data_IF_888246233105
#
_entry.id   IF_888246233105
#
_cell.length_a   1.000
_cell.length_b   1.000
_cell.length_c   1.000
_cell.angle_alpha   90.00
_cell.angle_beta   90.00
_cell.angle_gamma   90.00
#
_symmetry.space_group_name_H-M   'P 1'
#
loop_
_entity.id
_entity.type
_entity.pdbx_description
1 polymer ?
#
# COMPACT_ATOMS: atom_id res chain seq x y z
N UNK A 1 -22.68 7.30 -6.35
CA UNK A 1 -22.26 8.22 -7.25
C UNK A 1 -20.71 8.29 -7.27
N UNK A 2 -20.08 8.05 -8.92
CA UNK A 2 -18.45 7.89 -8.60
C UNK A 2 -18.06 9.30 -8.15
N UNK A 3 -16.80 9.50 -7.47
CA UNK A 3 -15.94 10.50 -7.08
C UNK A 3 -15.96 11.29 -8.61
N UNK A 4 -15.68 11.10 -9.51
CA UNK A 4 -15.62 11.78 -10.87
C UNK A 4 -16.59 12.38 -10.66
N UNK A 5 -18.15 11.92 -11.40
CA UNK A 5 -19.36 12.54 -11.22
C UNK A 5 -19.51 13.99 -10.20
N UNK A 6 -19.15 13.73 -9.04
CA UNK A 6 -19.30 14.53 -8.35
C UNK A 6 -18.08 15.97 -9.09
N UNK A 7 -16.84 15.59 -8.94
CA UNK A 7 -16.12 16.27 -9.62
C UNK A 7 -16.74 17.39 -10.62
N UNK A 8 -17.69 16.52 -11.50
CA UNK A 8 -17.60 16.84 -12.84
C UNK A 8 -18.72 18.12 -12.76
N UNK A 9 -19.64 17.68 -11.45
CA UNK A 9 -20.96 18.95 -10.90
C UNK A 9 -20.16 20.39 -10.56
N UNK A 10 -19.17 20.52 -10.16
CA UNK A 10 -18.59 21.23 -9.53
C UNK A 10 -17.84 22.01 -10.56
N UNK A 11 -17.33 21.15 -11.35
CA UNK A 11 -15.99 22.30 -12.02
C UNK A 11 -17.03 23.04 -13.34
N UNK A 12 -16.70 23.98 -13.76
CA UNK A 12 -17.16 25.07 -14.90
C UNK A 12 -17.51 24.24 -15.96
N UNK A 13 -18.30 24.68 -16.56
CA UNK A 13 -18.84 23.97 -17.97
C UNK A 13 -17.74 24.04 -19.14
N UNK A 14 -17.19 25.07 -18.96
CA UNK A 14 -16.30 25.35 -20.67
C UNK A 14 -15.40 24.41 -19.96
N UNK A 15 -14.78 24.67 -18.67
CA UNK A 15 -13.59 23.22 -18.74
C UNK A 15 -13.97 21.17 -19.35
N UNK A 16 -15.33 21.24 -19.76
CA UNK A 16 -15.95 20.22 -19.64
C UNK A 16 -16.05 20.15 -21.26
N UNK A 17 -16.31 21.24 -22.01
CA UNK A 17 -16.54 21.11 -23.10
C UNK A 17 -15.31 20.71 -24.58
N UNK A 18 -15.58 20.27 -25.08
CA UNK A 18 -14.71 19.39 -26.06
C UNK A 18 -14.32 20.56 -26.45
N UNK A 19 -14.94 21.28 -26.97
CA UNK A 19 -14.71 22.64 -27.56
C UNK A 19 -13.07 23.44 -27.45
N UNK A 20 -13.73 23.59 -26.12
CA UNK A 20 -12.05 24.26 -25.65
C UNK A 20 -10.81 23.75 -25.57
N UNK A 21 -10.79 22.47 -25.64
CA UNK A 21 -9.71 21.38 -26.32
C UNK A 21 -9.62 21.75 -27.41
N UNK A 22 -10.72 21.42 -28.11
CA UNK A 22 -10.21 21.77 -29.65
C UNK A 22 -9.34 22.89 -29.91
N UNK A 23 -10.23 24.18 -29.73
CA UNK A 23 -9.51 25.45 -29.54
C UNK A 23 -7.86 25.09 -29.11
N UNK A 24 -7.42 24.65 -28.32
CA UNK A 24 -6.33 24.99 -27.68
C UNK A 24 -5.54 24.08 -28.65
N UNK A 25 -5.67 22.31 -29.08
CA UNK A 25 -4.93 21.79 -29.66
C UNK A 25 -4.83 22.53 -31.62
N UNK A 26 -5.78 23.04 -31.44
CA UNK A 26 -5.71 24.33 -32.92
C UNK A 26 -4.54 25.19 -32.56
N UNK A 27 -4.08 25.79 -31.23
CA UNK A 27 -3.49 26.78 -30.82
C UNK A 27 -2.20 25.86 -30.76
N UNK A 28 -2.01 25.19 -30.29
CA UNK A 28 -0.51 24.06 -29.75
C UNK A 28 -0.13 23.60 -31.51
N UNK A 29 -0.92 23.71 -32.13
CA UNK A 29 -0.70 22.71 -33.48
C UNK A 29 -0.16 24.19 -34.30
N UNK A 30 -0.73 25.31 -34.33
CA UNK A 30 -0.49 26.25 -35.10
C UNK A 30 1.38 26.88 -34.41
N UNK A 31 1.72 27.19 -32.88
CA UNK A 31 2.97 27.08 -32.45
C UNK A 31 3.83 25.88 -33.39
N UNK A 32 3.27 24.78 -33.13
CA UNK A 32 4.46 24.21 -33.68
C UNK A 32 5.37 23.91 -34.89
N UNK A 33 4.29 24.92 -36.50
CA UNK A 33 3.86 25.09 -37.39
C UNK A 33 5.25 26.37 -37.21
N UNK A 34 5.19 27.10 -36.32
CA UNK A 34 6.04 28.28 -35.87
C UNK A 34 5.14 29.66 -36.63
N UNK A 35 3.83 29.05 -36.29
CA UNK A 35 2.79 30.47 -37.16
C UNK A 35 2.00 30.97 -35.67
N UNK A 36 2.56 30.97 -34.81
CA UNK A 36 2.25 31.68 -33.61
C UNK A 36 3.08 31.19 -32.53
N UNK A 37 3.65 32.05 -31.84
CA UNK A 37 4.54 32.57 -30.62
C UNK A 37 3.67 31.79 -29.02
N UNK A 38 4.58 31.02 -28.40
CA UNK A 38 4.39 30.42 -27.63
C UNK A 38 4.00 31.34 -26.25
N UNK A 39 4.99 32.06 -26.16
CA UNK A 39 4.46 33.75 -24.87
C UNK A 39 3.19 33.83 -24.73
N UNK A 40 2.57 34.75 -25.72
CA UNK A 40 1.45 34.82 -25.36
C UNK A 40 0.19 33.94 -25.07
N UNK A 41 0.33 32.69 -25.62
CA UNK A 41 -0.75 31.07 -25.43
C UNK A 41 -0.48 31.20 -23.99
N UNK A 42 1.05 31.13 -23.03
CA UNK A 42 1.27 30.96 -22.36
C UNK A 42 0.32 31.84 -21.23
N UNK A 43 0.44 33.14 -21.17
CA UNK A 43 -0.01 34.18 -20.79
C UNK A 43 -1.27 34.59 -20.71
N UNK A 44 -2.02 33.75 -21.84
CA UNK A 44 -3.32 33.57 -22.12
C UNK A 44 -3.83 31.97 -20.84
N UNK A 45 -2.92 31.20 -21.15
CA UNK A 45 -3.21 29.89 -20.06
C UNK A 45 -3.34 30.25 -19.02
N UNK A 46 -2.10 30.92 -18.31
CA UNK A 46 -1.81 31.63 -16.94
C UNK A 46 -3.16 32.32 -16.30
N UNK A 47 -3.72 33.25 -17.80
CA UNK A 47 -4.86 34.11 -17.12
C UNK A 47 -5.97 33.21 -16.96
N UNK A 48 -6.56 32.15 -17.96
CA UNK A 48 -7.08 31.39 -18.01
C UNK A 48 -7.63 30.18 -16.40
N UNK A 49 -6.46 30.16 -15.93
CA UNK A 49 -6.12 29.21 -14.93
C UNK A 49 -6.59 30.12 -13.78
N UNK A 50 -6.51 30.82 -13.40
CA UNK A 50 -6.05 32.49 -12.34
C UNK A 50 -7.74 32.25 -12.50
N UNK A 51 -8.78 32.96 -13.59
CA UNK A 51 -10.25 33.24 -13.50
C UNK A 51 -10.96 32.12 -12.86
N UNK A 52 -10.22 30.92 -13.61
CA UNK A 52 -11.23 29.62 -13.16
C UNK A 52 -10.89 29.65 -11.62
N UNK A 53 -9.76 29.40 -11.50
CA UNK A 53 -9.61 28.79 -9.48
C UNK A 53 -10.40 30.22 -8.61
N UNK A 54 -10.37 31.43 -9.34
CA UNK A 54 -11.22 32.52 -8.62
C UNK A 54 -12.50 31.75 -8.48
N UNK A 55 -13.25 31.76 -9.43
CA UNK A 55 -14.76 31.51 -9.50
C UNK A 55 -15.00 29.80 -8.50
N UNK A 56 -14.05 29.03 -8.84
CA UNK A 56 -14.17 27.51 -7.89
C UNK A 56 -14.09 28.44 -6.52
N UNK A 57 -13.20 28.68 -6.41
CA UNK A 57 -12.65 29.38 -4.50
C UNK A 57 -14.71 30.41 -4.02
N UNK A 58 -14.98 31.34 -5.32
CA UNK A 58 -16.03 31.98 -4.97
C UNK A 58 -17.67 31.10 -5.51
N UNK A 59 -17.33 29.83 -6.16
CA UNK A 59 -18.58 28.92 -5.83
C UNK A 59 -18.51 27.69 -4.68
N UNK A 60 -19.76 28.03 -4.30
CA UNK A 60 -20.55 27.29 -2.95
C UNK A 60 -20.91 25.58 -3.05
N UNK A 61 -19.91 25.12 -3.91
CA UNK A 61 -20.13 23.45 -4.47
C UNK A 61 -19.53 22.50 -3.32
N UNK A 62 -21.19 21.91 -2.56
CA UNK A 62 -20.07 21.01 -1.97
C UNK A 62 -19.78 19.40 -2.24
N UNK A 63 -18.76 18.87 -1.64
CA UNK A 63 -18.26 17.59 -1.74
C UNK A 63 -18.54 16.93 -1.02
N UNK A 64 -19.55 15.42 -1.31
CA UNK A 64 -19.36 14.90 -0.26
C UNK A 64 -18.44 13.62 -0.38
N UNK A 65 -17.84 13.27 0.83
CA UNK A 65 -16.97 11.74 0.57
C UNK A 65 -18.07 10.60 0.99
N UNK A 66 -17.88 9.41 -0.10
CA UNK A 66 -19.02 8.11 0.21
C UNK A 66 -18.21 7.56 1.12
N UNK A 67 -16.77 7.23 1.40
CA UNK A 67 -16.49 6.91 1.97
C UNK A 67 -16.23 7.63 3.77
N UNK A 68 -16.90 7.92 4.28
CA UNK A 68 -17.70 8.42 5.42
C UNK A 68 -17.97 7.31 6.20
N UNK A 69 -17.42 7.64 7.56
CA UNK A 69 -17.83 6.42 8.37
C UNK A 69 -18.32 6.74 9.92
N UNK A 70 -19.17 6.40 10.55
CA UNK A 70 -19.98 6.95 11.89
C UNK A 70 -18.59 6.85 13.34
N UNK A 71 -17.52 6.49 12.96
CA UNK A 71 -16.48 7.06 13.64
C UNK A 71 -15.90 8.27 13.94
N UNK A 72 -15.57 8.78 14.98
CA UNK A 72 -15.44 9.92 15.15
C UNK A 72 -14.39 10.24 15.25
N UNK A 73 -13.26 10.79 14.96
CA UNK A 73 -11.90 11.42 15.08
C UNK A 73 -11.65 12.11 16.50
N UNK A 74 -10.58 11.63 17.23
CA UNK A 74 -10.30 11.70 18.82
C UNK A 74 -9.62 13.48 18.45
N UNK A 75 -9.20 13.75 17.39
CA UNK A 75 -8.54 14.96 17.70
C UNK A 75 -9.47 15.97 17.31
N UNK A 76 -10.11 16.09 16.37
CA UNK A 76 -11.01 17.02 15.60
C UNK A 76 -12.06 16.54 15.60
N UNK A 77 -12.87 15.79 16.35
CA UNK A 77 -14.39 15.22 16.15
C UNK A 77 -15.20 15.21 14.72
N UNK A 78 -14.45 15.02 13.71
CA UNK A 78 -14.70 15.13 12.46
C UNK A 78 -14.89 13.67 12.67
N UNK A 79 -16.25 13.02 10.83
CA UNK A 79 -15.98 11.65 10.99
C UNK A 79 -14.87 11.01 10.10
N UNK A 80 -14.09 10.18 10.08
CA UNK A 80 -13.50 9.47 9.83
C UNK A 80 -13.68 9.06 8.50
N UNK A 81 -12.79 8.91 7.57
CA UNK A 81 -12.87 8.57 5.66
C UNK A 81 -12.29 6.79 6.38
N UNK A 82 -13.30 5.65 5.46
CA UNK A 82 -12.44 4.64 5.85
C UNK A 82 -11.78 4.44 4.22
N UNK A 83 -10.70 3.86 4.12
CA UNK A 83 -9.68 3.52 3.23
C UNK A 83 -9.28 2.45 3.20
N UNK A 84 -9.04 1.57 1.81
CA UNK A 84 -8.55 0.66 1.81
C UNK A 84 -6.84 0.55 1.16
N UNK A 85 -6.53 0.34 1.88
CA UNK A 85 -5.06 0.40 1.73
C UNK A 85 -4.10 -0.93 1.14
N UNK A 86 -2.95 -1.16 0.21
CA UNK A 86 -2.23 -2.26 -0.28
C UNK A 86 -2.53 -3.62 1.43
N UNK A 87 -2.14 -2.59 2.67
CA UNK A 87 -2.12 -3.54 3.26
C UNK A 87 -3.24 -4.03 4.85
N UNK A 88 -4.34 -3.68 4.45
CA UNK A 88 -5.36 -3.80 4.69
C UNK A 88 -6.67 -2.34 4.80
N UNK A 89 -7.65 -2.30 5.59
CA UNK A 89 -8.60 -0.79 5.82
C UNK A 89 -8.09 -0.27 6.85
N UNK A 90 -8.05 0.72 6.86
CA UNK A 90 -7.67 2.32 7.43
C UNK A 90 -8.71 3.80 7.89
N UNK A 91 -8.65 4.29 8.96
CA UNK A 91 -9.69 5.05 8.93
C UNK A 91 -8.71 6.35 9.42
N UNK A 92 -9.11 7.02 8.06
CA UNK A 92 -8.10 9.00 7.96
C UNK A 92 -8.94 10.01 8.23
N UNK A 93 -8.57 10.88 8.83
CA UNK A 93 -9.32 12.17 8.93
C UNK A 93 -9.60 12.80 7.67
N UNK A 94 -10.92 13.48 7.10
CA UNK A 94 -10.82 13.67 6.12
C UNK A 94 -9.99 15.19 6.07
N UNK A 95 -9.72 16.39 7.15
CA UNK A 95 -8.89 16.90 7.11
C UNK A 95 -7.45 16.34 7.35
N UNK A 96 -6.68 17.48 6.58
CA UNK A 96 -5.25 17.02 6.70
C UNK A 96 -4.60 17.78 7.07
N UNK A 97 -4.48 18.75 7.78
CA UNK A 97 -3.98 19.05 9.25
C UNK A 97 -4.65 18.69 10.22
N UNK A 98 -5.28 17.60 10.41
CA UNK A 98 -5.39 17.47 11.45
C UNK A 98 -4.32 15.38 11.58
N UNK A 99 -4.64 15.41 10.52
CA UNK A 99 -3.53 14.24 9.81
C UNK A 99 -4.08 12.30 10.49
N UNK A 100 -5.20 12.46 11.62
CA UNK A 100 -5.43 11.15 11.92
C UNK A 100 -5.41 9.96 11.30
N UNK A 101 -4.93 8.90 11.64
CA UNK A 101 -4.98 7.87 11.12
C UNK A 101 -5.13 6.54 12.07
N UNK A 102 -6.02 5.73 11.50
CA UNK A 102 -6.48 4.17 12.73
C UNK A 102 -6.01 3.41 11.59
N UNK A 103 -5.40 2.07 11.94
CA UNK A 103 -5.40 0.82 11.42
C UNK A 103 -6.57 0.31 11.56
N UNK A 104 -7.60 -0.58 10.85
CA UNK A 104 -8.99 -1.37 11.37
C UNK A 104 -8.12 -2.65 10.81
N UNK A 105 -7.70 -2.87 9.81
CA UNK A 105 -7.27 -4.03 9.97
C UNK A 105 -5.84 -4.36 9.03
N UNK A 106 -5.21 -5.46 9.12
CA UNK A 106 -3.64 -5.45 8.14
C UNK A 106 -3.79 -7.04 7.74
N UNK A 107 -3.33 -7.04 6.81
CA UNK A 107 -2.65 -8.38 6.91
C UNK A 107 -1.14 -9.08 7.04
N UNK A 108 -1.38 -10.08 8.07
CA UNK A 108 -0.55 -10.67 8.59
C UNK A 108 0.49 -11.70 7.81
N UNK A 109 1.91 -11.75 8.32
CA UNK A 109 2.58 -13.10 7.62
C UNK A 109 2.01 -14.50 8.31
N UNK A 110 1.43 -14.17 9.35
CA UNK A 110 0.78 -15.31 10.10
C UNK A 110 -0.07 -16.44 9.68
N UNK A 111 0.15 -17.98 8.97
CA UNK A 111 -0.67 -18.64 8.18
C UNK A 111 -1.59 -19.08 9.46
N UNK A 112 -2.88 -19.38 8.77
CA UNK A 112 -4.18 -19.89 9.10
C UNK A 112 -3.62 -21.54 9.34
N UNK A 113 -3.81 -22.17 10.71
CA UNK A 113 -3.10 -23.58 10.88
C UNK A 113 -4.37 -24.72 10.03
N UNK A 114 -5.74 -23.75 9.72
CA UNK A 114 -6.73 -24.98 8.96
C UNK A 114 -6.34 -24.76 7.81
N UNK A 115 -6.27 -23.74 7.03
CA UNK A 115 -6.06 -23.62 5.87
C UNK A 115 -4.66 -23.38 4.76
N UNK A 116 -3.57 -22.71 6.06
CA UNK A 116 -2.38 -22.23 5.50
C UNK A 116 -2.03 -21.04 4.69
N UNK A 117 -3.27 -20.11 4.49
CA UNK A 117 -3.63 -18.89 3.80
C UNK A 117 -3.13 -17.67 4.96
N UNK A 118 -2.70 -16.32 4.85
CA UNK A 118 -2.71 -15.54 5.30
C UNK A 118 -3.97 -15.13 5.74
N UNK A 119 -2.95 -14.37 7.54
CA UNK A 119 -4.29 -14.26 8.32
C UNK A 119 -4.74 -12.65 8.31
N UNK A 120 -5.44 -11.98 8.41
CA UNK A 120 -6.10 -10.63 8.42
C UNK A 120 -5.59 -10.24 9.93
N UNK A 121 -5.40 -9.50 10.77
CA UNK A 121 -5.66 -9.04 11.74
C UNK A 121 -6.64 -7.83 11.82
N UNK A 122 -7.63 -7.64 12.41
CA UNK A 122 -8.74 -6.64 12.77
C UNK A 122 -8.67 -6.49 14.28
N UNK A 123 -9.01 -5.22 14.46
CA UNK A 123 -8.94 -4.58 15.44
C UNK A 123 -8.03 -3.40 16.11
N UNK A 124 -8.49 -2.87 17.31
CA UNK A 124 -7.38 -2.21 17.69
C UNK A 124 -6.73 -2.14 19.43
N UNK A 125 -5.62 -2.12 19.90
CA UNK A 125 -5.02 -2.38 20.72
C UNK A 125 -4.40 -3.70 21.07
N UNK A 126 -5.45 -4.47 22.02
CA UNK A 126 -5.11 -5.27 23.09
C UNK A 126 -6.73 -6.59 22.48
N UNK A 127 -7.73 -5.53 21.67
CA UNK A 127 -8.93 -6.19 21.20
C UNK A 127 -8.66 -6.59 19.79
N UNK A 128 -7.84 -6.98 19.62
CA UNK A 128 -6.81 -7.41 18.00
C UNK A 128 -7.38 -9.10 18.33
N UNK A 129 -7.68 -9.30 16.45
CA UNK A 129 -8.56 -10.99 16.34
C UNK A 129 -7.51 -11.62 14.89
N UNK A 130 -6.90 -12.68 14.55
CA UNK A 130 -6.60 -12.99 13.72
C UNK A 130 -7.43 -13.47 12.62
N UNK A 131 -8.09 -13.31 11.81
CA UNK A 131 -9.35 -13.78 10.77
C UNK A 131 -8.65 -14.41 9.88
N UNK A 132 -9.38 -15.46 9.39
CA UNK A 132 -9.12 -16.04 8.18
C UNK A 132 -10.27 -16.32 7.41
N UNK A 133 -10.15 -16.37 5.99
CA UNK A 133 -11.35 -16.28 5.17
C UNK A 133 -12.01 -17.66 5.14
N UNK A 134 -11.65 -18.66 6.19
CA UNK A 134 -11.91 -20.08 6.48
C UNK A 134 -12.82 -20.17 7.52
N UNK A 135 -12.63 -18.92 8.31
CA UNK A 135 -13.46 -18.63 9.57
C UNK A 135 -12.97 -18.78 10.66
N UNK A 136 -11.85 -19.36 10.81
CA UNK A 136 -10.73 -19.04 11.89
C UNK A 136 -10.42 -18.11 12.47
N UNK A 137 -10.82 -17.75 13.81
CA UNK A 137 -10.78 -16.45 14.68
C UNK A 137 -9.95 -17.08 15.97
N UNK A 138 -9.10 -16.27 16.11
CA UNK A 138 -8.34 -16.37 17.59
C UNK A 138 -7.56 -14.87 17.98
N UNK A 139 -7.59 -15.07 19.26
CA UNK A 139 -7.59 -13.58 19.67
C UNK A 139 -5.85 -12.95 19.65
N UNK A 140 -4.93 -11.71 19.09
CA UNK A 140 -3.60 -12.05 18.54
C UNK A 140 -2.45 -12.23 19.77
N UNK A 141 -2.64 -11.88 21.04
CA UNK A 141 -1.85 -12.21 21.83
C UNK A 141 -1.52 -13.56 22.24
N UNK A 142 -3.12 -14.57 22.27
CA UNK A 142 -2.79 -16.00 22.31
C UNK A 142 -2.65 -15.96 21.01
N UNK A 143 -2.47 -16.08 20.08
CA UNK A 143 -2.07 -17.09 18.92
C UNK A 143 -0.55 -16.57 18.52
N UNK A 144 -0.14 -14.87 18.56
CA UNK A 144 1.46 -15.29 18.95
C UNK A 144 2.36 -15.96 19.55
N UNK A 145 2.14 -15.93 21.23
CA UNK A 145 2.41 -16.64 22.07
C UNK A 145 2.66 -18.12 21.67
N UNK A 146 1.23 -18.73 21.09
CA UNK A 146 1.63 -20.35 20.18
C UNK A 146 2.40 -19.91 18.72
N UNK A 147 2.59 -19.22 18.37
CA UNK A 147 3.69 -19.26 17.14
C UNK A 147 4.49 -18.91 17.62
N UNK A 148 5.57 -18.15 18.48
CA UNK A 148 6.59 -17.96 19.36
C UNK A 148 6.60 -19.67 19.87
N UNK A 149 5.86 -20.43 20.44
CA UNK A 149 6.59 -21.47 21.18
C UNK A 149 7.04 -22.73 20.00
N UNK A 150 5.63 -22.40 18.57
CA UNK A 150 6.05 -23.13 17.53
C UNK A 150 7.44 -22.86 16.41
N UNK A 151 8.00 -21.77 17.04
CA UNK A 151 9.35 -20.97 16.47
C UNK A 151 10.56 -21.60 17.61
N UNK A 152 10.28 -22.42 18.37
CA UNK A 152 11.40 -22.94 19.37
C UNK A 152 11.58 -24.41 18.50
N UNK A 153 10.59 -24.76 17.55
CA UNK A 153 11.34 -25.90 16.88
C UNK A 153 11.93 -26.39 15.64
N UNK A 154 12.91 -26.46 15.84
CA UNK A 154 13.52 -26.65 14.24
C UNK A 154 13.30 -26.39 13.21
N UNK A 155 13.46 -25.56 12.19
CA UNK A 155 12.59 -25.39 11.12
C UNK A 155 13.38 -26.64 10.33
N UNK A 156 12.39 -27.19 9.06
CA UNK A 156 12.99 -27.82 8.08
C UNK A 156 13.97 -27.96 7.65
N UNK A 157 14.63 -26.34 7.53
CA UNK A 157 15.56 -25.93 6.55
C UNK A 157 16.97 -26.03 7.82
N UNK A 158 16.46 -26.01 8.99
CA UNK A 158 17.79 -26.42 9.69
C UNK A 158 17.70 -27.43 9.95
N UNK A 159 16.59 -28.11 10.28
CA UNK A 159 17.31 -29.36 10.22
C UNK A 159 17.59 -30.15 8.84
N UNK A 160 17.20 -29.76 7.77
CA UNK A 160 18.22 -30.22 6.07
C UNK A 160 19.56 -29.78 6.46
N UNK A 161 19.95 -28.32 6.83
CA UNK A 161 21.29 -28.25 6.86
C UNK A 161 22.00 -28.64 7.48
N UNK A 162 21.71 -29.41 9.37
CA UNK A 162 22.17 -30.06 10.38
C UNK A 162 22.59 -31.74 9.77
N UNK A 163 21.22 -31.80 8.63
CA UNK A 163 21.80 -33.30 7.93
C UNK A 163 22.72 -33.51 7.15
N UNK A 164 22.87 -32.27 6.20
CA UNK A 164 24.15 -31.82 5.67
C UNK A 164 25.58 -31.64 5.98
N UNK A 165 25.55 -31.13 7.30
CA UNK A 165 26.74 -30.82 8.28
C UNK A 165 27.35 -31.87 8.54
N UNK A 166 26.05 -32.55 8.79
CA UNK A 166 26.59 -34.10 9.86
C UNK A 166 27.28 -35.38 8.58
N UNK A 167 26.57 -35.31 7.17
CA UNK A 167 27.06 -35.92 6.17
C UNK A 167 28.55 -35.55 5.51
N UNK A 168 28.58 -34.02 5.76
CA UNK A 168 30.26 -33.52 5.44
C UNK A 168 31.44 -34.13 6.45
N UNK A 169 30.73 -33.79 7.86
CA UNK A 169 31.57 -34.18 9.11
C UNK A 169 31.99 -35.74 8.68
N UNK A 170 30.77 -36.73 8.57
CA UNK A 170 31.22 -37.34 8.33
C UNK A 170 31.95 -38.12 7.71
N UNK A 171 31.70 -37.42 5.91
CA UNK A 171 32.55 -38.13 4.57
C UNK A 171 34.10 -37.53 5.29
N UNK A 172 34.19 -36.36 5.89
CA UNK A 172 35.43 -35.76 6.57
C UNK A 172 36.23 -36.78 7.07
N UNK A 173 35.59 -37.23 8.36
CA UNK A 173 36.18 -38.21 9.52
C UNK A 173 36.44 -39.51 8.62
N UNK A 174 35.64 -39.98 7.22
CA UNK A 174 35.99 -40.93 6.49
C UNK A 174 37.28 -40.74 5.96
N UNK A 175 37.80 -39.86 5.67
CA UNK A 175 39.30 -39.29 4.99
C UNK A 175 40.28 -39.72 5.75
N UNK A 176 40.83 -41.39 5.62
CA UNK A 176 41.59 -41.65 6.58
C UNK A 176 42.95 -40.50 6.55
N UNK A 177 43.87 -40.32 7.69
CA UNK A 177 44.75 -39.53 7.68
C UNK A 177 45.99 -40.00 6.77
N UNK A 178 45.75 -41.03 6.23
CA UNK A 178 46.79 -41.64 5.27
C UNK A 178 46.20 -41.18 3.92
N UNK A 179 45.40 -41.02 4.11
CA UNK A 179 44.80 -40.72 2.34
C UNK A 179 45.15 -39.43 2.13
N UNK A 180 45.15 -38.34 2.98
CA UNK A 180 45.31 -37.24 3.26
C UNK A 180 47.04 -36.85 2.79
N UNK A 181 47.90 -37.63 3.72
CA UNK A 181 49.43 -37.60 3.58
C UNK A 181 49.59 -37.58 2.21
N UNK A 182 48.59 -39.04 1.59
CA UNK A 182 49.36 -39.77 0.38
C UNK A 182 48.87 -38.35 -1.18
N UNK A 183 47.89 -38.09 -1.13
CA UNK A 183 47.52 -36.86 -1.54
C UNK A 183 48.65 -35.49 -1.83
N UNK A 184 48.84 -35.78 -0.92
CA UNK A 184 49.75 -34.26 -0.54
C UNK A 184 50.96 -34.82 -0.74
N UNK A 185 51.83 -35.83 -0.15
CA UNK A 185 52.66 -36.37 -1.15
C UNK A 185 52.63 -36.12 -2.69
N UNK A 186 52.08 -36.77 -3.63
CA UNK A 186 51.93 -36.39 -4.99
C UNK A 186 51.66 -35.12 -5.62
N UNK A 187 51.58 -33.79 -4.63
CA UNK A 187 51.17 -32.28 -4.84
C UNK A 187 53.24 -32.05 -4.91
N UNK A 188 53.66 -32.88 -4.16
CA UNK A 188 55.43 -32.04 -4.70
C UNK A 188 55.93 -33.11 -5.87
#
# INVERSE_FOLDING_TARGET
>A
MSKGEQLLKLVPPDLKSPTLTALWEQKLTKIAKGQLHDAPFLAEMKEYTKTLVNTIKSAQGEYHYDNMTRTRCPQCNQFLLEVNGKKGKMLVCPDRECGYRQNLSFVSNARCPQCHKKLEVVGEGEKRIYTCKCGFREKYDRFNQVLSENRQHASKTEIKRFEQEQAKRVEQDSVSAFALAWENAKKK
#
